data_IF_168275214396
#
_entry.id   IF_168275214396
#
_cell.length_a   1.000
_cell.length_b   1.000
_cell.length_c   1.000
_cell.angle_alpha   90.00
_cell.angle_beta   90.00
_cell.angle_gamma   90.00
#
_symmetry.space_group_name_H-M   'P 1'
#
loop_
_entity.id
_entity.type
_entity.pdbx_description
1 polymer ?
#
# COMPACT_ATOMS: atom_id res chain seq x y z
N UNK A 1 -3.72 -17.03 -23.74
CA UNK A 1 -3.44 -15.37 -23.45
C UNK A 1 -4.77 -14.93 -22.67
N UNK A 2 -5.09 -15.61 -22.01
CA UNK A 2 -6.63 -15.08 -20.76
C UNK A 2 -5.51 -14.86 -19.53
N UNK A 3 -4.95 -16.01 -19.39
CA UNK A 3 -4.13 -16.33 -18.41
C UNK A 3 -3.22 -15.18 -18.09
N UNK A 4 -2.23 -14.98 -18.79
CA UNK A 4 -1.33 -13.29 -18.49
C UNK A 4 -2.09 -12.35 -18.56
N UNK A 5 -3.46 -12.07 -18.78
CA UNK A 5 -4.37 -10.97 -18.65
C UNK A 5 -4.81 -10.97 -17.10
N UNK A 6 -5.33 -11.81 -16.49
CA UNK A 6 -5.59 -12.39 -15.24
C UNK A 6 -4.57 -12.08 -14.04
N UNK A 7 -2.99 -13.34 -14.50
CA UNK A 7 -1.81 -12.39 -13.67
C UNK A 7 -1.25 -11.23 -13.97
N UNK A 8 -1.70 -10.54 -14.91
CA UNK A 8 -1.27 -9.05 -14.86
C UNK A 8 -2.06 -7.99 -14.31
N UNK A 9 -3.48 -8.36 -14.48
CA UNK A 9 -4.64 -8.06 -13.58
C UNK A 9 -4.26 -7.59 -11.82
N UNK A 10 -4.11 -8.80 -11.48
CA UNK A 10 -3.96 -9.21 -10.03
C UNK A 10 -2.57 -8.71 -9.86
N UNK A 11 -1.69 -8.54 -10.60
CA UNK A 11 0.01 -8.12 -10.19
C UNK A 11 -0.32 -6.38 -9.97
N UNK A 12 -0.96 -5.89 -11.02
CA UNK A 12 -1.25 -4.53 -10.62
C UNK A 12 -1.87 -3.95 -9.64
N UNK A 13 -3.46 -4.51 -9.24
CA UNK A 13 -4.56 -4.94 -7.86
C UNK A 13 -3.22 -4.31 -6.55
N UNK A 14 -2.18 -5.32 -6.67
CA UNK A 14 -1.49 -5.73 -5.28
C UNK A 14 -0.54 -4.51 -5.04
N UNK A 15 0.23 -4.10 -6.91
CA UNK A 15 0.65 -2.54 -6.66
C UNK A 15 -0.20 -1.68 -6.06
N UNK A 16 -1.40 -1.52 -6.45
CA UNK A 16 -1.89 -0.27 -6.02
C UNK A 16 -2.39 -0.53 -4.46
N UNK A 17 -2.41 -1.79 -4.26
CA UNK A 17 -2.18 -1.92 -2.70
C UNK A 17 -0.56 -1.36 -1.80
N UNK A 18 0.03 -1.86 -2.42
CA UNK A 18 1.07 -1.03 -1.95
C UNK A 18 1.68 0.17 -1.83
N UNK A 19 1.28 0.33 -3.00
CA UNK A 19 0.79 1.98 -3.17
C UNK A 19 0.60 2.77 -1.92
N UNK A 20 -0.91 2.62 -1.73
CA UNK A 20 -1.62 3.08 -0.71
C UNK A 20 -1.44 3.00 0.39
N UNK A 21 -0.61 1.28 1.21
CA UNK A 21 -0.10 1.32 2.13
C UNK A 21 1.12 2.31 2.21
N UNK A 22 1.99 1.98 1.18
CA UNK A 22 3.52 3.06 1.42
C UNK A 22 3.09 4.47 1.79
N UNK A 23 2.13 5.17 1.01
CA UNK A 23 1.47 6.43 0.96
C UNK A 23 0.91 7.21 2.35
N UNK A 24 -0.04 5.84 2.76
CA UNK A 24 -0.82 5.87 4.12
C UNK A 24 0.22 5.70 5.07
N UNK A 25 2.05 5.13 4.96
CA UNK A 25 2.46 5.31 6.14
C UNK A 25 3.91 6.48 5.71
N UNK A 26 3.62 7.07 4.42
CA UNK A 26 4.74 8.35 4.40
C UNK A 26 6.20 7.54 4.00
N UNK A 27 6.00 6.52 3.37
CA UNK A 27 7.24 5.85 3.25
C UNK A 27 7.00 5.79 1.28
N UNK A 28 8.23 6.30 1.25
CA UNK A 28 8.84 6.34 -0.23
C UNK A 28 9.94 4.88 -0.62
N UNK A 29 9.99 4.14 -1.43
CA UNK A 29 11.28 3.31 -2.04
C UNK A 29 11.89 3.89 -2.98
N UNK A 30 13.04 4.55 -3.03
CA UNK A 30 13.52 4.73 -4.45
C UNK A 30 14.11 3.70 -5.08
N UNK A 31 13.46 3.43 -6.27
CA UNK A 31 13.77 2.34 -7.63
C UNK A 31 15.20 2.83 -8.41
N UNK A 32 15.78 4.03 -8.30
CA UNK A 32 16.60 4.78 -9.42
C UNK A 32 17.75 4.59 -9.22
N UNK A 33 18.52 4.21 -8.16
CA UNK A 33 19.88 3.67 -8.29
C UNK A 33 20.19 1.93 -7.87
N UNK A 34 21.02 1.58 -8.21
CA UNK A 34 21.36 0.32 -8.13
C UNK A 34 22.04 0.03 -6.53
N UNK A 35 21.70 0.92 -5.63
CA UNK A 35 22.19 1.07 -4.29
C UNK A 35 20.83 0.24 -3.32
N UNK A 36 21.15 -0.45 -2.51
CA UNK A 36 20.02 -1.16 -0.94
C UNK A 36 18.98 0.08 -1.31
N UNK A 37 17.85 -0.94 -1.79
CA UNK A 37 16.24 -0.06 -1.33
C UNK A 37 16.52 0.45 -0.20
N UNK A 38 16.40 2.27 -0.75
CA UNK A 38 16.42 3.57 0.32
C UNK A 38 15.15 4.01 0.78
N UNK A 39 14.67 3.31 1.66
CA UNK A 39 13.79 4.71 2.53
C UNK A 39 13.98 5.33 2.43
N UNK A 40 13.12 6.22 2.17
CA UNK A 40 12.31 8.24 2.01
C UNK A 40 11.79 8.05 2.70
N UNK A 41 11.78 8.96 3.98
CA UNK A 41 10.17 9.71 4.24
C UNK A 41 9.64 10.55 3.05
N UNK A 42 8.56 10.18 3.04
CA UNK A 42 7.48 10.90 1.93
C UNK A 42 6.90 11.83 3.33
N UNK A 43 5.61 12.54 2.26
CA UNK A 43 4.25 13.02 3.01
C UNK A 43 3.17 11.81 3.29
N UNK A 44 2.62 11.74 4.54
CA UNK A 44 1.56 11.25 4.68
C UNK A 44 0.27 11.85 4.16
N UNK A 45 0.22 10.36 3.13
CA UNK A 45 -1.05 11.13 1.78
C UNK A 45 -2.50 10.51 2.87
N UNK A 46 -3.30 11.71 3.01
CA UNK A 46 -4.75 11.15 3.89
C UNK A 46 -5.73 10.63 3.00
N UNK A 47 -5.72 10.49 1.50
CA UNK A 47 -6.15 9.93 0.49
C UNK A 47 -5.79 8.50 0.39
N UNK A 48 -4.69 8.16 0.50
CA UNK A 48 -4.65 6.75 0.70
C UNK A 48 -5.10 5.78 1.59
N UNK A 49 -5.07 6.44 2.80
CA UNK A 49 -5.77 6.05 4.08
C UNK A 49 -7.34 5.95 3.95
N UNK A 50 -8.13 6.84 2.99
CA UNK A 50 -9.28 7.04 2.74
C UNK A 50 -9.30 5.71 1.64
N UNK A 51 -8.82 5.72 0.56
CA UNK A 51 -9.00 4.20 -0.08
C UNK A 51 -9.08 2.98 0.35
N UNK A 52 -7.72 3.09 1.16
CA UNK A 52 -7.71 1.62 1.85
C UNK A 52 -9.14 1.16 3.06
N UNK A 53 -9.95 2.07 3.29
CA UNK A 53 -10.86 1.93 4.11
C UNK A 53 -12.26 1.96 3.20
N UNK A 54 -12.05 2.41 1.72
CA UNK A 54 -13.21 2.14 1.00
C UNK A 54 -14.17 0.78 0.34
N UNK A 55 -15.08 1.42 -0.09
CA UNK A 55 -15.88 0.13 -1.09
C UNK A 55 -15.14 -0.12 -2.14
N UNK A 56 -14.29 0.39 -2.48
CA UNK A 56 -13.43 0.21 -3.98
C UNK A 56 -12.34 -0.36 -3.42
N UNK A 57 -11.69 -0.36 -2.08
CA UNK A 57 -10.45 -1.43 -1.62
C UNK A 57 -10.96 -2.56 -1.39
N UNK A 58 -12.42 -2.81 -1.20
CA UNK A 58 -12.72 -3.93 -0.79
C UNK A 58 -13.12 -5.02 -2.01
N UNK A 59 -13.38 -4.31 -2.96
CA UNK A 59 -13.85 -4.86 -4.42
C UNK A 59 -12.65 -5.57 -4.83
N UNK A 60 -11.48 -4.20 -5.32
CA UNK A 60 -10.30 -5.07 -5.28
C UNK A 60 -9.48 -5.81 -4.76
N UNK A 61 -9.83 -6.28 -3.27
CA UNK A 61 -9.15 -7.15 -2.46
C UNK A 61 -10.23 -8.64 -2.95
N UNK A 62 -10.99 -8.37 -2.65
CA UNK A 62 -11.80 -9.75 -3.19
C UNK A 62 -11.67 -10.18 -4.62
N UNK A 63 -11.02 -9.63 -5.37
CA UNK A 63 -10.39 -10.06 -6.68
C UNK A 63 -9.33 -10.38 -7.02
N UNK A 64 -8.16 -10.31 -6.27
CA UNK A 64 -7.43 -10.92 -5.63
C UNK A 64 -6.90 -12.15 -4.26
N UNK A 65 -8.26 -11.87 -3.82
CA UNK A 65 -8.43 -13.28 -2.42
C UNK A 65 -7.58 -12.45 -1.51
N UNK A 66 -7.58 -11.33 -1.58
CA UNK A 66 -7.56 -10.42 -0.10
C UNK A 66 -8.49 -9.59 0.51
N UNK A 67 -8.34 -9.22 1.71
CA UNK A 67 -8.99 -8.47 3.00
C UNK A 67 -8.59 -6.97 2.60
N UNK A 68 -9.27 -6.06 2.43
CA UNK A 68 -9.01 -4.92 2.73
C UNK A 68 -9.07 -4.04 3.79
N UNK A 69 -9.82 -5.26 5.15
CA UNK A 69 -9.57 -4.33 6.06
C UNK A 69 -8.52 -4.89 7.29
N UNK A 70 -7.94 -6.39 6.75
CA UNK A 70 -6.92 -6.78 7.12
C UNK A 70 -5.68 -6.20 6.77
N UNK A 71 -5.41 -5.30 5.43
CA UNK A 71 -4.59 -4.74 4.84
C UNK A 71 -4.32 -3.31 5.87
N UNK A 72 -5.62 -2.14 5.88
CA UNK A 72 -5.79 -1.23 6.65
C UNK A 72 -5.15 -1.68 8.47
N UNK A 73 -5.79 -2.76 9.09
CA UNK A 73 -5.53 -3.46 10.52
C UNK A 73 -3.75 -3.22 10.41
N UNK A 74 -3.18 -3.50 9.43
CA UNK A 74 -1.91 -4.31 9.63
C UNK A 74 -1.04 -2.63 9.05
N UNK A 75 -1.79 -2.18 8.43
CA UNK A 75 -1.18 -0.32 8.09
C UNK A 75 -1.22 0.46 9.51
N UNK A 76 -2.20 0.07 10.18
CA UNK A 76 -2.38 0.67 11.58
C UNK A 76 -1.25 0.31 12.06
N UNK A 77 -1.44 -1.14 12.67
CA UNK A 77 -0.22 -1.68 13.50
C UNK A 77 1.32 -1.11 13.03
N UNK A 78 1.56 -0.94 11.92
CA UNK A 78 2.97 -0.11 11.61
C UNK A 78 3.03 1.16 11.85
N UNK A 79 2.27 1.50 11.47
CA UNK A 79 2.25 3.48 12.01
C UNK A 79 2.33 3.39 13.82
N UNK A 80 1.68 2.27 14.61
CA UNK A 80 1.83 2.44 15.88
C UNK A 80 3.33 1.93 16.37
N UNK A 81 3.87 0.95 15.66
CA UNK A 81 5.08 0.54 16.05
C UNK A 81 6.36 0.92 15.50
N UNK A 82 6.43 2.03 14.33
CA UNK A 82 7.46 2.64 14.11
C UNK A 82 7.15 4.07 14.65
N UNK A 83 7.72 4.83 15.90
CA UNK A 83 7.75 5.77 16.35
C UNK A 83 8.31 7.26 15.64
N UNK A 84 8.75 6.88 13.90
CA UNK A 84 9.25 7.48 12.89
C UNK A 84 8.42 8.15 12.20
N UNK A 85 7.30 6.99 11.66
CA UNK A 85 5.82 7.88 11.57
C UNK A 85 4.88 8.27 12.18
N UNK A 86 4.96 8.16 13.51
CA UNK A 86 4.05 8.87 14.32
C UNK A 86 3.87 10.50 14.74
N UNK A 87 5.52 10.79 14.00
CA UNK A 87 5.59 12.46 14.34
C UNK A 87 5.08 13.39 13.11
N UNK A 88 4.51 13.07 12.36
CA UNK A 88 3.75 13.77 11.05
C UNK A 88 2.62 13.93 11.11
N UNK A 89 1.49 13.85 12.31
CA UNK A 89 0.29 14.16 12.09
C UNK A 89 0.32 15.70 13.01
#
# INVERSE_FOLDING_TARGET
MEEGRAIGARDLILAVFRLAVADSLGVWYGHDEPAPVKRTKGGLNVEAGEFLRSPWAAYLADLVGLQAKAIWGDTVRLQLADPQLSLAA
#
